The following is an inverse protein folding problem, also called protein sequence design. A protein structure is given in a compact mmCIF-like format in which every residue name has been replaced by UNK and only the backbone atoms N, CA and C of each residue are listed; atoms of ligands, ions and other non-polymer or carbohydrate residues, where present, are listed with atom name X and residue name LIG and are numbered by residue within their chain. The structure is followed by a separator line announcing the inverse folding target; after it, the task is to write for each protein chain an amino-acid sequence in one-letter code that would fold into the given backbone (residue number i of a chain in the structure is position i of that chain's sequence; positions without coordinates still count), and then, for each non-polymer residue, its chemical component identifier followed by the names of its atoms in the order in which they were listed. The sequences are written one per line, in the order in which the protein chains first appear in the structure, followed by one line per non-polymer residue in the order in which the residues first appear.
data_IF_124242436097
#
_entry.id   IF_124242436097
#
_cell.length_a   1.000
_cell.length_b   1.000
_cell.length_c   1.000
_cell.angle_alpha   90.00
_cell.angle_beta   90.00
_cell.angle_gamma   90.00
#
_symmetry.space_group_name_H-M   'P 1'
#
loop_
_entity.id
_entity.type
_entity.pdbx_description
1 polymer ?
#
# COMPACT_ATOMS: atom_id res chain seq x y z
N UNK A 1 -5.84 -18.16 18.18
CA UNK A 1 -5.57 -16.83 18.85
C UNK A 1 -6.30 -15.94 18.90
N UNK A 2 -7.10 -15.33 20.07
CA UNK A 2 -7.90 -14.59 20.35
C UNK A 2 -7.53 -13.05 19.79
N UNK A 3 -8.61 -12.64 18.70
CA UNK A 3 -7.96 -10.91 18.07
C UNK A 3 -8.99 -9.83 18.51
N UNK A 4 -8.25 -8.93 19.13
CA UNK A 4 -9.02 -7.58 19.64
C UNK A 4 -10.07 -7.64 18.69
N UNK A 5 -11.75 -7.47 18.86
CA UNK A 5 -12.67 -7.54 17.75
C UNK A 5 -12.59 -5.82 16.86
N UNK A 6 -12.39 -4.83 17.58
CA UNK A 6 -12.83 -3.44 17.27
C UNK A 6 -12.06 -2.92 16.31
N UNK A 7 -11.02 -3.23 15.57
CA UNK A 7 -10.40 -2.18 14.88
C UNK A 7 -10.66 -2.69 13.25
N UNK A 8 -11.60 -1.45 13.08
CA UNK A 8 -12.47 -1.61 11.34
C UNK A 8 -11.50 -1.77 10.20
N UNK A 9 -10.02 -1.94 10.19
CA UNK A 9 -9.29 -1.96 8.92
C UNK A 9 -9.26 -3.69 9.10
N UNK A 10 -9.75 -4.08 9.81
CA UNK A 10 -9.92 -5.89 9.65
C UNK A 10 -10.64 -6.00 8.75
N UNK A 11 -12.25 -5.69 9.10
CA UNK A 11 -13.05 -5.83 8.60
C UNK A 11 -13.04 -5.34 7.06
N UNK A 12 -12.25 -3.63 6.75
CA UNK A 12 -12.15 -3.46 5.23
C UNK A 12 -10.95 -4.52 4.54
N UNK A 13 -10.40 -4.87 5.15
CA UNK A 13 -9.19 -6.18 4.79
C UNK A 13 -9.54 -7.69 4.07
N UNK A 14 -10.60 -7.99 4.99
CA UNK A 14 -11.31 -8.98 4.84
C UNK A 14 -12.05 -8.55 3.28
N UNK A 15 -13.11 -7.80 3.51
CA UNK A 15 -13.62 -7.01 2.06
C UNK A 15 -13.02 -7.01 0.81
N UNK A 16 -11.69 -6.55 1.16
CA UNK A 16 -10.77 -6.63 -0.36
C UNK A 16 -10.71 -7.53 -0.28
N UNK A 17 -10.38 -8.73 -0.09
CA UNK A 17 -9.99 -10.07 0.05
C UNK A 17 -11.38 -10.44 -0.44
N UNK A 18 -12.11 -10.72 -0.36
CA UNK A 18 -13.98 -11.15 -1.01
C UNK A 18 -13.71 -10.71 -2.29
N UNK A 19 -13.55 -9.31 -2.55
CA UNK A 19 -13.68 -8.62 -3.69
C UNK A 19 -12.06 -9.33 -4.64
N UNK A 20 -11.18 -9.25 -4.69
CA UNK A 20 -10.03 -9.66 -5.28
C UNK A 20 -10.58 -11.60 -5.95
N UNK A 21 -10.58 -12.16 -4.69
CA UNK A 21 -11.33 -13.33 -5.30
C UNK A 21 -11.88 -13.73 -6.11
N UNK A 22 -13.34 -12.85 -6.22
CA UNK A 22 -14.93 -12.23 -7.27
C UNK A 22 -13.74 -12.08 -8.52
N UNK A 23 -12.49 -11.52 -8.47
CA UNK A 23 -11.95 -10.17 -9.67
C UNK A 23 -10.49 -10.82 -9.72
N UNK A 24 -9.99 -11.77 -10.58
CA UNK A 24 -8.56 -12.41 -10.16
C UNK A 24 -7.59 -11.54 -11.19
N UNK A 25 -8.26 -10.38 -11.99
CA UNK A 25 -7.36 -9.54 -13.12
C UNK A 25 -7.23 -8.26 -12.04
N UNK A 26 -8.01 -7.67 -11.03
CA UNK A 26 -7.97 -6.82 -10.06
C UNK A 26 -6.89 -6.51 -9.25
N UNK A 27 -6.14 -5.25 -9.41
CA UNK A 27 -5.28 -4.85 -8.26
C UNK A 27 -5.61 -4.18 -7.08
N UNK A 28 -4.82 -4.56 -6.09
CA UNK A 28 -4.84 -3.38 -5.29
C UNK A 28 -3.40 -2.61 -4.64
N UNK A 29 -3.57 -1.52 -4.28
CA UNK A 29 -2.19 -0.91 -3.48
C UNK A 29 -2.99 -0.55 -2.44
N UNK A 30 -2.37 -0.95 -0.94
CA UNK A 30 -2.83 -0.92 0.45
C UNK A 30 -2.27 0.11 0.81
N UNK A 31 -2.13 1.26 1.26
CA UNK A 31 -1.70 2.45 2.26
C UNK A 31 -1.76 2.37 3.42
N UNK A 32 -1.51 1.86 4.36
CA UNK A 32 -1.43 1.99 5.63
C UNK A 32 -0.08 3.41 6.34
N UNK A 33 -0.87 4.05 6.78
CA UNK A 33 -0.78 5.09 7.17
C UNK A 33 -0.96 6.09 8.68
N UNK A 34 -0.86 6.72 9.37
CA UNK A 34 -1.09 7.84 10.71
C UNK A 34 -1.10 6.45 11.24
N UNK A 35 -0.44 6.07 12.04
CA UNK A 35 -0.26 4.27 12.99
C UNK A 35 -0.45 5.19 14.36
N UNK A 36 -1.29 6.28 14.64
CA UNK A 36 -1.23 6.47 15.76
C UNK A 36 -2.06 6.12 16.70
N UNK A 37 -1.45 5.58 17.88
CA UNK A 37 -1.63 4.80 18.88
C UNK A 37 -1.38 3.78 18.87
N UNK A 38 -0.81 2.98 17.68
CA UNK A 38 -0.75 1.68 18.00
C UNK A 38 1.07 1.56 18.29
N UNK A 39 1.61 0.13 19.16
CA UNK A 39 2.30 -0.35 19.54
C UNK A 39 3.27 -1.23 18.57
N UNK A 40 4.45 -1.34 18.99
CA UNK A 40 5.49 -2.36 18.33
C UNK A 40 4.21 -3.55 18.27
N UNK A 41 3.90 -4.37 19.15
CA UNK A 41 3.21 -5.65 18.66
C UNK A 41 1.64 -5.21 17.98
N UNK A 42 1.48 -3.86 18.32
CA UNK A 42 0.26 -3.80 17.41
C UNK A 42 0.60 -4.25 15.60
N UNK A 43 1.57 -3.34 15.42
CA UNK A 43 2.15 -3.55 14.46
C UNK A 43 2.35 -4.91 13.82
N UNK A 44 3.33 -5.99 14.62
CA UNK A 44 3.42 -7.18 14.47
C UNK A 44 2.32 -8.13 14.32
N UNK A 45 1.33 -7.88 15.31
CA UNK A 45 -0.23 -8.80 14.72
C UNK A 45 -0.90 -7.54 13.14
N UNK A 46 -0.57 -6.79 13.53
CA UNK A 46 -1.51 -5.99 11.64
C UNK A 46 -0.42 -6.84 10.59
N UNK A 47 0.71 -6.66 10.18
CA UNK A 47 1.52 -7.42 9.76
C UNK A 47 0.83 -8.61 9.65
N UNK A 48 1.22 -9.69 10.64
CA UNK A 48 0.86 -10.82 10.73
C UNK A 48 -0.34 -11.01 9.92
N UNK A 49 -1.14 -10.72 10.44
CA UNK A 49 -2.75 -10.63 10.27
C UNK A 49 -2.88 -10.38 8.29
N UNK A 50 -2.20 -9.43 8.11
CA UNK A 50 -2.04 -8.97 6.70
C UNK A 50 -1.34 -10.12 5.98
N UNK A 51 -0.34 -10.53 6.04
CA UNK A 51 0.36 -11.74 5.48
C UNK A 51 -0.63 -12.88 5.22
N UNK A 52 -1.24 -13.51 6.29
CA UNK A 52 -2.38 -14.31 6.55
C UNK A 52 -3.67 -14.62 5.93
N UNK A 53 -4.31 -13.07 5.77
CA UNK A 53 -5.35 -13.03 4.60
C UNK A 53 -5.14 -12.77 3.33
N UNK A 54 -3.82 -12.42 3.09
CA UNK A 54 -3.82 -11.86 1.66
C UNK A 54 -2.78 -13.32 1.13
N UNK A 55 -2.35 -14.13 1.68
CA UNK A 55 -1.21 -14.77 1.41
C UNK A 55 -0.54 -14.90 0.03
N UNK A 56 -0.67 -15.71 -0.56
CA UNK A 56 -0.53 -16.13 -2.11
C UNK A 56 -0.68 -14.62 -2.70
N UNK A 57 -1.88 -13.72 -2.55
CA UNK A 57 -1.88 -12.37 -3.47
C UNK A 57 -1.04 -11.78 -3.35
N UNK A 58 -0.06 -11.88 -2.37
CA UNK A 58 0.57 -10.05 -2.22
C UNK A 58 1.97 -10.40 -3.32
N UNK A 59 2.02 -9.26 -3.94
CA UNK A 59 3.44 -8.82 -4.96
C UNK A 59 4.26 -8.54 -3.42
N UNK A 60 5.66 -9.33 -3.19
CA UNK A 60 7.05 -8.59 -2.22
C UNK A 60 7.24 -7.43 -3.10
N UNK A 61 8.21 -6.96 -2.46
CA UNK A 61 8.64 -5.26 -2.63
C UNK A 61 9.49 -5.86 -3.62
N UNK A 62 10.23 -5.07 -5.06
CA UNK A 62 10.19 -4.78 -5.88
C UNK A 62 11.21 -3.63 -6.16
N UNK A 63 12.47 -3.78 -6.03
CA UNK A 63 13.21 -2.97 -6.30
C UNK A 63 13.55 -2.04 -7.76
N UNK A 64 13.13 -2.64 -8.79
CA UNK A 64 13.25 -2.20 -10.32
C UNK A 64 11.53 -2.10 -10.90
N UNK A 65 11.14 -1.38 -10.43
CA UNK A 65 9.48 -0.92 -11.23
C UNK A 65 9.38 -1.05 -12.66
N UNK A 66 10.54 -1.05 -13.15
CA UNK A 66 10.31 -1.50 -15.00
C UNK A 66 9.81 -2.82 -15.24
N UNK A 67 9.33 -3.28 -14.21
CA UNK A 67 9.74 -4.98 -14.67
C UNK A 67 8.56 -4.97 -13.96
N UNK A 68 7.38 -4.13 -13.12
CA UNK A 68 6.28 -3.99 -12.59
C UNK A 68 5.05 -4.17 -13.37
N UNK A 69 4.96 -4.70 -14.05
CA UNK A 69 3.14 -4.52 -14.89
C UNK A 69 1.96 -5.17 -14.51
N UNK A 70 0.88 -4.60 -14.90
CA UNK A 70 0.13 -6.14 -14.83
C UNK A 70 -0.19 -6.83 -15.41
N UNK A 71 0.53 -7.24 -16.58
CA UNK A 71 0.46 -8.57 -17.70
C UNK A 71 1.84 -9.43 -16.44
N UNK A 72 3.12 -8.56 -15.63
CA UNK A 72 3.50 -9.07 -14.47
C UNK A 72 2.84 -10.11 -13.84
N UNK A 73 1.99 -8.91 -12.31
CA UNK A 73 1.48 -9.45 -11.57
C UNK A 73 0.58 -10.62 -12.41
N UNK A 74 -0.54 -10.09 -13.00
CA UNK A 74 -1.29 -11.43 -13.70
C UNK A 74 -0.69 -12.87 -13.50
N UNK A 75 0.02 -12.83 -14.31
CA UNK A 75 1.14 -14.27 -14.30
C UNK A 75 1.66 -14.80 -13.18
N UNK A 76 1.88 -13.70 -12.17
CA UNK A 76 2.15 -14.50 -10.87
C UNK A 76 1.06 -14.72 -10.03
N UNK A 77 -0.27 -14.28 -9.97
CA UNK A 77 -1.18 -14.11 -9.75
C UNK A 77 -1.38 -13.13 -8.44
N UNK A 78 -0.56 -12.16 -8.43
CA UNK A 78 -0.43 -10.90 -7.31
C UNK A 78 -1.71 -9.72 -7.97
N UNK A 79 -1.60 -9.43 -6.88
CA UNK A 79 -3.37 -8.82 -6.42
C UNK A 79 -2.88 -8.01 -5.31
N UNK A 80 -2.12 -7.66 -4.68
CA UNK A 80 -2.04 -6.65 -3.31
C UNK A 80 -0.76 -5.85 -3.24
N UNK A 81 -0.33 -5.33 -3.41
CA UNK A 81 0.66 -3.99 -3.08
C UNK A 81 0.58 -3.49 -1.47
N UNK A 82 0.83 -3.85 -0.43
CA UNK A 82 1.07 -3.49 1.13
C UNK A 82 2.25 -2.22 0.87
N UNK A 83 1.96 -0.88 1.03
CA UNK A 83 2.69 -0.06 1.48
C UNK A 83 2.44 0.26 2.91
N UNK A 84 3.68 -0.01 3.67
CA UNK A 84 3.74 0.21 5.14
C UNK A 84 4.52 1.67 5.46
N UNK A 85 4.35 2.49 6.28
CA UNK A 85 4.73 3.80 7.03
C UNK A 85 5.33 3.81 8.39
N UNK A 86 5.61 2.97 8.48
CA UNK A 86 6.69 2.53 10.31
C UNK A 86 8.04 1.84 9.50
N UNK A 87 8.72 2.57 9.88
CA UNK A 87 9.88 2.16 9.70
C UNK A 87 11.20 1.08 10.37
N UNK A 88 10.41 1.21 11.49
CA UNK A 88 10.80 0.09 12.90
C UNK A 88 10.60 -1.29 11.80
N UNK A 89 9.10 -1.65 11.59
CA UNK A 89 8.62 -3.10 10.93
C UNK A 89 9.08 -2.96 9.62
N UNK A 90 9.61 -2.42 8.84
CA UNK A 90 10.05 -2.18 7.29
C UNK A 90 11.05 -2.83 7.77
N UNK A 91 12.33 -2.28 8.64
CA UNK A 91 13.05 -2.86 8.84
C UNK A 91 13.23 -4.55 8.74
N UNK A 92 11.96 -5.34 9.61
CA UNK A 92 11.97 -6.63 9.75
C UNK A 92 11.24 -7.46 8.87
N UNK A 93 10.48 -6.66 7.92
CA UNK A 93 9.28 -7.45 7.02
C UNK A 93 9.80 -7.32 5.52
N UNK A 94 10.47 -8.11 4.96
CA UNK A 94 11.09 -7.59 3.54
C UNK A 94 10.01 -7.65 2.56
N UNK A 95 8.66 -8.03 2.59
CA UNK A 95 8.16 -8.24 1.27
C UNK A 95 6.66 -6.77 1.57
N UNK A 96 7.54 -5.80 2.24
CA UNK A 96 6.57 -4.59 2.65
C UNK A 96 6.54 -3.38 1.83
N UNK A 97 6.33 -2.84 0.99
CA UNK A 97 6.43 -1.67 0.07
C UNK A 97 6.90 -0.58 1.22
N UNK A 98 7.77 0.32 0.80
CA UNK A 98 8.01 1.52 1.63
C UNK A 98 7.34 2.68 1.31
N UNK A 99 6.86 3.51 2.01
CA UNK A 99 6.01 4.28 1.69
C UNK A 99 6.44 5.64 0.63
N UNK A 100 8.04 5.28 0.47
CA UNK A 100 9.21 5.68 -0.11
C UNK A 100 8.64 5.43 -1.82
N UNK A 101 8.00 4.37 -2.10
CA UNK A 101 7.62 3.71 -2.99
C UNK A 101 6.54 4.15 -3.57
N UNK A 102 5.87 4.84 -2.47
CA UNK A 102 4.51 5.05 -2.82
C UNK A 102 4.65 6.91 -2.37
N UNK A 103 5.06 7.57 -2.89
CA UNK A 103 5.14 9.11 -2.56
C UNK A 103 3.52 9.82 -2.66
N UNK A 104 2.82 10.66 -1.50
CA UNK A 104 1.47 10.82 -1.55
C UNK A 104 2.02 12.27 -1.09
N UNK A 105 2.36 13.14 -2.30
CA UNK A 105 2.71 14.83 -1.83
C UNK A 105 0.93 15.44 -1.93
N UNK A 106 0.73 15.90 -1.03
CA UNK A 106 -0.17 17.08 -0.78
C UNK A 106 -0.05 18.47 -0.52
N UNK A 107 -0.80 19.40 -1.52
CA UNK A 107 0.12 20.74 -1.72
C UNK A 107 -0.91 21.68 -0.73
N UNK A 108 -1.72 21.09 0.40
CA UNK A 108 -2.12 22.19 1.69
C UNK A 108 -2.61 23.04 1.01
N UNK A 109 -3.33 23.54 0.47
CA UNK A 109 -4.04 24.55 -0.23
C UNK A 109 -5.30 24.36 -0.74
N UNK A 110 -6.07 25.36 -0.44
CA UNK A 110 -7.78 25.21 -0.82
C UNK A 110 -8.33 26.21 -2.07
N UNK A 111 -6.67 26.74 -2.63
CA UNK A 111 -6.36 27.07 -3.86
C UNK A 111 -6.45 25.98 -4.90
N UNK A 112 -7.76 26.56 -5.92
CA UNK A 112 -7.51 25.81 -7.02
C UNK A 112 -6.74 25.93 -7.94
N UNK A 113 -6.04 26.75 -8.40
CA UNK A 113 -4.83 27.61 -9.11
C UNK A 113 -3.45 26.82 -8.59
N UNK A 114 -3.68 27.08 -7.67
CA UNK A 114 -2.25 26.39 -6.80
C UNK A 114 -2.32 25.27 -6.58
N UNK A 115 -3.14 24.04 -6.66
CA UNK A 115 -3.44 22.91 -6.32
C UNK A 115 -3.20 22.45 -7.37
N UNK A 116 -3.71 23.12 -9.44
CA UNK A 116 -3.17 22.57 -10.43
C UNK A 116 -1.82 23.08 -10.51
N UNK A 117 -1.29 23.89 -10.54
CA UNK A 117 0.11 24.36 -10.30
C UNK A 117 0.94 23.19 -10.15
N UNK A 118 0.80 23.13 -8.46
CA UNK A 118 1.27 21.73 -7.80
C UNK A 118 1.25 20.66 -8.64
N UNK A 119 0.00 20.03 -9.24
CA UNK A 119 -0.35 19.14 -10.05
C UNK A 119 0.36 18.80 -10.78
N UNK A 120 0.47 19.89 -11.73
CA UNK A 120 1.36 19.76 -12.91
C UNK A 120 3.02 19.77 -12.59
N UNK A 121 3.45 19.86 -11.72
CA UNK A 121 4.93 20.89 -11.36
C UNK A 121 5.38 18.96 -11.12
N UNK A 122 4.23 18.15 -9.91
CA UNK A 122 4.64 17.16 -9.50
C UNK A 122 4.91 16.13 -10.37
N UNK A 123 3.39 15.92 -11.23
CA UNK A 123 3.86 15.26 -12.49
C UNK A 123 4.93 15.32 -13.25
N UNK A 124 5.05 16.55 -13.77
CA UNK A 124 6.66 16.57 -14.60
C UNK A 124 7.97 16.15 -13.61
N UNK A 125 7.52 16.57 -12.82
CA UNK A 125 9.37 15.69 -11.89
C UNK A 125 9.35 14.58 -11.31
N UNK A 126 7.75 13.77 -11.42
CA UNK A 126 7.81 12.40 -10.95
C UNK A 126 9.06 11.33 -11.38
N UNK A 127 9.59 10.58 -10.28
CA UNK A 127 10.34 9.76 -10.59
C UNK A 127 9.59 8.19 -11.29
N UNK A 128 10.25 7.74 -12.23
CA UNK A 128 9.61 6.49 -12.83
C UNK A 128 10.15 4.90 -11.83
N UNK A 129 10.78 5.49 -10.80
CA UNK A 129 11.01 4.54 -9.88
C UNK A 129 10.22 4.11 -8.51
N UNK A 130 8.96 5.02 -8.33
CA UNK A 130 8.08 5.12 -7.98
C UNK A 130 6.89 5.35 -8.17
N UNK A 131 5.59 4.84 -7.42
CA UNK A 131 4.12 5.07 -7.74
C UNK A 131 4.52 6.48 -7.50
N UNK A 132 2.78 7.02 -8.50
CA UNK A 132 3.01 8.75 -8.11
C UNK A 132 1.34 8.64 -8.43
N UNK A 133 0.99 9.03 -6.66
CA UNK A 133 -0.51 9.01 -6.48
C UNK A 133 -0.88 11.09 -6.11
N UNK A 134 -1.83 11.25 -6.21
CA UNK A 134 -2.27 12.64 -6.29
C UNK A 134 -3.29 12.32 -5.68
N UNK A 135 -3.59 13.52 -4.02
CA UNK A 135 -5.17 13.64 -3.82
C UNK A 135 -5.77 14.70 -3.84
#
# INVERSE_FOLDING_TARGET
MHMPPNRIYYRICLQIRQFLVKHPGEVVLLDFQHFHGLTANDHLVLVTYIKELFTDLICPYFHQLDHLSLAYLARFKYQVLVFYRHTQTMQNVSWLWSGASLPNPWPDTTSITSLLAFLEDKLRSRSHNTFFVTQ
#
